data_IF_896228783614
#
_entry.id   IF_896228783614
#
_cell.length_a   1.000
_cell.length_b   1.000
_cell.length_c   1.000
_cell.angle_alpha   90.00
_cell.angle_beta   90.00
_cell.angle_gamma   90.00
#
_symmetry.space_group_name_H-M   'P 1'
#
loop_
_entity.id
_entity.type
_entity.pdbx_description
1 polymer ?
#
# COMPACT_ATOMS: atom_id res chain seq x y z
N UNK A 1 -11.52 1.96 12.38
CA UNK A 1 -10.23 2.26 12.31
C UNK A 1 -10.52 2.83 10.80
N UNK A 2 -9.14 4.15 10.41
CA UNK A 2 -9.31 4.31 8.85
C UNK A 2 -8.30 3.04 7.74
N UNK A 3 -8.20 2.75 6.89
CA UNK A 3 -7.64 2.02 6.00
C UNK A 3 -6.10 2.78 5.60
N UNK A 4 -5.23 2.31 5.20
CA UNK A 4 -4.39 3.23 4.58
C UNK A 4 -4.81 3.38 3.43
N UNK A 5 -5.51 2.61 2.27
CA UNK A 5 -6.28 2.59 1.26
C UNK A 5 -7.26 3.83 1.02
N UNK A 6 -8.11 3.84 2.92
CA UNK A 6 -8.96 5.20 2.71
C UNK A 6 -8.20 6.04 2.55
N UNK A 7 -7.05 6.27 3.89
CA UNK A 7 -6.26 7.37 3.78
C UNK A 7 -5.80 8.17 2.67
N UNK A 8 -5.02 7.24 1.74
CA UNK A 8 -4.97 7.63 0.12
C UNK A 8 -5.57 8.52 -0.36
N UNK A 9 -7.47 7.28 -0.63
CA UNK A 9 -8.26 8.02 -0.89
C UNK A 9 -8.96 9.54 -0.33
N UNK A 10 -8.41 9.26 0.65
CA UNK A 10 -9.09 11.11 1.14
C UNK A 10 -8.08 12.11 0.77
N UNK A 11 -6.69 11.64 0.93
CA UNK A 11 -5.73 12.60 0.19
C UNK A 11 -6.28 13.15 -1.04
N UNK A 12 -6.59 12.16 -1.76
CA UNK A 12 -6.17 12.67 -3.25
C UNK A 12 -8.05 13.33 -3.40
N UNK A 13 -9.11 12.87 -2.79
CA UNK A 13 -10.22 13.69 -3.49
C UNK A 13 -9.74 14.80 -2.38
N UNK A 14 -9.10 15.46 -1.40
CA UNK A 14 -8.34 16.60 -0.86
C UNK A 14 -7.89 17.62 -1.87
N UNK A 15 -6.91 17.18 -2.36
CA UNK A 15 -5.87 17.68 -3.71
C UNK A 15 -6.99 18.30 -4.42
N UNK A 16 -7.93 17.45 -4.89
CA UNK A 16 -8.92 17.47 -6.11
C UNK A 16 -9.55 19.04 -5.44
N UNK A 17 -10.29 18.96 -4.48
CA UNK A 17 -10.67 19.76 -3.92
C UNK A 17 -10.52 21.30 -4.00
N UNK A 18 -8.67 21.34 -3.83
CA UNK A 18 -7.76 22.50 -3.88
C UNK A 18 -7.44 22.30 -4.98
N UNK A 19 -7.47 22.08 -5.80
CA UNK A 19 -6.94 22.07 -7.22
C UNK A 19 -7.51 23.00 -7.66
N UNK A 20 -6.56 24.36 -8.51
CA UNK A 20 -7.03 25.57 -9.05
C UNK A 20 -7.62 26.62 -7.83
N UNK A 21 -7.38 26.47 -6.92
CA UNK A 21 -7.38 27.41 -5.65
C UNK A 21 -6.40 27.87 -5.32
N UNK A 22 -5.00 28.11 -6.00
CA UNK A 22 -3.83 28.82 -5.79
C UNK A 22 -2.93 28.20 -4.58
N UNK A 23 -3.39 26.77 -4.16
CA UNK A 23 -2.49 25.97 -3.10
C UNK A 23 -1.55 24.51 -3.71
N UNK A 24 -0.89 25.04 -4.83
CA UNK A 24 -0.29 23.94 -5.62
C UNK A 24 0.89 22.95 -5.18
N UNK A 25 1.09 23.59 -3.91
CA UNK A 25 2.63 23.35 -2.96
C UNK A 25 1.16 22.27 -2.07
N UNK A 26 0.62 23.03 -1.58
CA UNK A 26 -0.33 21.87 -1.03
C UNK A 26 -0.91 20.32 -1.31
N UNK A 27 -1.62 21.08 -2.82
CA UNK A 27 -2.14 19.55 -3.90
C UNK A 27 -0.63 18.88 -4.19
N UNK A 28 0.39 19.38 -4.44
CA UNK A 28 1.49 18.50 -4.90
C UNK A 28 1.73 17.83 -3.89
N UNK A 29 2.07 17.97 -2.47
CA UNK A 29 2.02 17.26 -1.14
C UNK A 29 0.90 16.11 -0.92
N UNK A 30 0.32 16.80 -1.18
CA UNK A 30 -1.39 15.67 -0.76
C UNK A 30 -0.99 14.60 -1.47
N UNK A 31 -0.96 14.71 -2.79
CA UNK A 31 -0.97 13.48 -3.93
C UNK A 31 0.05 12.41 -3.88
N UNK A 32 1.22 13.35 -3.38
CA UNK A 32 2.82 12.67 -3.12
C UNK A 32 2.57 11.64 -1.90
N UNK A 33 1.83 12.33 -0.89
CA UNK A 33 1.17 11.51 0.22
C UNK A 33 0.49 10.16 -0.06
N UNK A 34 -0.65 10.40 -0.84
CA UNK A 34 -1.42 9.49 -1.63
C UNK A 34 -0.49 8.56 -2.02
N UNK A 35 0.46 8.79 -2.92
CA UNK A 35 0.85 7.96 -3.65
C UNK A 35 1.99 7.48 -2.92
N UNK A 36 2.76 7.45 -2.05
CA UNK A 36 3.35 6.77 -1.27
C UNK A 36 3.11 5.91 -0.40
N UNK A 37 1.91 6.09 0.40
CA UNK A 37 0.90 4.96 0.92
C UNK A 37 0.75 3.69 0.46
N UNK A 38 0.18 4.33 -0.55
CA UNK A 38 0.00 2.93 -2.42
C UNK A 38 1.12 2.10 -2.56
N UNK A 39 2.43 3.02 -2.43
CA UNK A 39 3.58 2.00 -2.65
C UNK A 39 3.73 1.17 -1.59
N UNK A 40 3.65 1.73 -0.03
CA UNK A 40 3.96 0.96 0.89
C UNK A 40 2.88 0.36 1.18
N UNK A 41 1.45 0.22 0.60
CA UNK A 41 0.56 -1.28 0.65
C UNK A 41 1.26 -2.38 -0.20
N UNK A 42 1.77 -1.62 -1.09
CA UNK A 42 1.83 -2.53 -2.31
C UNK A 42 3.12 -3.97 -2.06
N UNK A 43 3.76 -3.18 -1.34
CA UNK A 43 5.22 -3.64 -0.68
C UNK A 43 4.71 -4.32 0.54
N UNK A 44 3.53 -4.17 1.26
CA UNK A 44 3.28 -4.90 2.49
C UNK A 44 2.82 -6.07 1.72
N UNK A 45 1.85 -5.85 0.73
CA UNK A 45 0.83 -7.23 0.37
C UNK A 45 2.27 -7.89 -0.33
N UNK A 46 3.50 -7.63 -1.10
CA UNK A 46 4.23 -9.01 -1.44
C UNK A 46 4.74 -9.32 -0.60
N UNK A 47 5.12 -8.49 0.48
CA UNK A 47 6.04 -9.29 1.64
C UNK A 47 5.06 -10.53 2.52
N UNK A 48 3.92 -9.90 2.34
CA UNK A 48 2.72 -10.95 3.05
C UNK A 48 2.22 -12.15 2.26
N UNK A 49 2.46 -12.24 0.83
CA UNK A 49 2.40 -13.47 0.11
C UNK A 49 4.07 -13.87 -0.38
N UNK A 50 4.58 -13.37 0.10
CA UNK A 50 6.03 -14.27 0.32
C UNK A 50 5.86 -14.86 1.42
N UNK A 51 5.81 -14.49 2.50
CA UNK A 51 6.03 -14.90 3.95
C UNK A 51 5.02 -16.22 4.14
N UNK A 52 3.95 -16.17 3.18
CA UNK A 52 2.66 -17.62 2.76
C UNK A 52 3.37 -18.29 2.24
N UNK A 53 3.85 -17.88 1.39
CA UNK A 53 4.58 -18.89 0.02
C UNK A 53 5.74 -19.68 0.97
N UNK A 54 6.42 -19.20 1.58
CA UNK A 54 7.84 -19.68 2.25
C UNK A 54 7.21 -21.05 3.62
N UNK A 55 5.77 -20.27 4.36
CA UNK A 55 5.35 -21.29 5.04
C UNK A 55 5.07 -22.21 4.32
N UNK A 56 4.21 -22.46 3.42
CA UNK A 56 4.18 -23.46 2.29
C UNK A 56 5.11 -24.61 1.99
N UNK A 57 6.40 -23.50 1.54
CA UNK A 57 7.17 -24.39 1.25
C UNK A 57 7.55 -25.30 2.59
N UNK A 58 8.05 -24.15 3.68
CA UNK A 58 8.47 -25.22 5.09
C UNK A 58 7.36 -26.30 5.31
N UNK A 59 6.35 -26.21 5.18
CA UNK A 59 5.09 -27.11 5.99
C UNK A 59 5.53 -28.49 4.84
N UNK A 60 5.76 -28.22 3.58
CA UNK A 60 6.19 -29.57 2.05
C UNK A 60 7.48 -29.99 3.09
N UNK A 61 8.59 -29.52 3.32
CA UNK A 61 9.72 -29.64 3.54
C UNK A 61 9.29 -30.65 4.59
N UNK A 62 8.92 -29.99 5.65
CA UNK A 62 8.58 -30.28 7.20
C UNK A 62 8.08 -32.15 6.90
N UNK A 63 7.00 -32.04 6.33
CA UNK A 63 6.04 -33.29 5.86
C UNK A 63 6.45 -34.17 5.43
N UNK A 64 7.90 -33.74 4.01
CA UNK A 64 8.75 -34.98 3.29
C UNK A 64 7.96 -35.04 1.78
N UNK A 65 7.18 -33.79 2.04
CA UNK A 65 6.15 -34.11 0.19
C UNK A 65 7.25 -33.55 -0.60
N UNK A 66 8.46 -32.99 -0.63
CA UNK A 66 9.67 -32.82 -1.62
C UNK A 66 10.05 -34.30 -2.55
N UNK A 67 9.53 -35.26 -2.47
CA UNK A 67 9.32 -36.19 -3.32
C UNK A 67 9.11 -36.45 -4.68
#
# INVERSE_FOLDING_TARGET
MTSPAQVANDLMAQADRLAGRGQDDLVKSLRRGARVIREQLQVQMQLEAAAEAEAVRFERYRNGDDR
#
